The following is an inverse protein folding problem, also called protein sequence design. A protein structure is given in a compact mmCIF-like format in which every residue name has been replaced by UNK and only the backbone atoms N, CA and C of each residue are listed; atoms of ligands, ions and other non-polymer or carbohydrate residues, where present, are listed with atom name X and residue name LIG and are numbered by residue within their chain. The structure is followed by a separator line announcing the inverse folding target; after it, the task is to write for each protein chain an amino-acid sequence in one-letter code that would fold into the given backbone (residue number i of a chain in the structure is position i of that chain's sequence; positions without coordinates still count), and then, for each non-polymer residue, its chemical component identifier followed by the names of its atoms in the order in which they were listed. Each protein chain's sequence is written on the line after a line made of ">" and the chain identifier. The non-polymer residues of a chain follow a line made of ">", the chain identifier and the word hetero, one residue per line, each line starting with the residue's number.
data_IF_760377513619
#
_entry.id   IF_760377513619
#
_cell.length_a   1.000
_cell.length_b   1.000
_cell.length_c   1.000
_cell.angle_alpha   90.00
_cell.angle_beta   90.00
_cell.angle_gamma   90.00
#
_symmetry.space_group_name_H-M   'P 1'
#
loop_
_entity.id
_entity.type
_entity.pdbx_description
1 polymer ?
#
# COMPACT_ATOMS: atom_id res chain seq x y z
N UNK A 1 -22.32 24.83 -8.50
CA UNK A 1 -21.28 23.93 -7.18
C UNK A 1 -22.10 23.74 -6.05
N UNK A 2 -23.13 22.36 -5.75
CA UNK A 2 -23.34 21.92 -5.15
C UNK A 2 -22.61 21.11 -3.38
N UNK A 3 -22.60 22.10 -2.66
CA UNK A 3 -22.27 21.98 -1.53
C UNK A 3 -22.51 20.48 -1.29
N UNK A 4 -21.67 19.58 -1.41
CA UNK A 4 -21.89 17.68 -0.98
C UNK A 4 -21.85 17.84 0.26
N UNK A 5 -23.19 17.87 0.94
CA UNK A 5 -23.63 17.28 2.40
C UNK A 5 -22.12 16.34 2.98
N UNK A 6 -21.63 16.97 4.33
CA UNK A 6 -20.53 16.01 4.42
C UNK A 6 -21.60 15.43 5.68
N UNK A 7 -21.40 13.51 5.45
CA UNK A 7 -21.87 13.04 6.44
C UNK A 7 -21.86 13.18 7.87
N UNK A 8 -22.77 13.43 8.11
CA UNK A 8 -22.97 13.57 10.31
C UNK A 8 -22.01 12.82 10.78
N UNK A 9 -20.63 13.55 11.20
CA UNK A 9 -19.48 12.68 12.16
C UNK A 9 -20.03 12.35 13.33
N UNK A 10 -21.03 12.74 13.78
CA UNK A 10 -21.66 12.65 15.27
C UNK A 10 -22.54 11.18 15.32
N UNK A 11 -23.08 10.64 14.19
CA UNK A 11 -23.60 9.29 14.13
C UNK A 11 -22.06 8.06 14.00
N UNK A 12 -21.42 8.86 13.33
CA UNK A 12 -19.88 7.67 13.43
C UNK A 12 -19.66 7.65 14.62
N UNK A 13 -19.70 8.46 15.29
CA UNK A 13 -18.80 8.61 16.76
C UNK A 13 -19.93 7.88 17.86
N UNK A 14 -20.94 7.57 18.07
CA UNK A 14 -21.37 6.52 18.72
C UNK A 14 -21.40 5.41 18.27
N UNK A 15 -20.81 4.78 17.15
CA UNK A 15 -21.27 3.26 17.10
C UNK A 15 -20.07 2.29 17.91
N UNK A 16 -20.02 1.80 19.09
CA UNK A 16 -19.11 0.88 19.52
C UNK A 16 -18.92 -0.40 18.21
N UNK A 17 -17.57 -0.28 17.76
CA UNK A 17 -17.97 -1.02 16.62
C UNK A 17 -16.89 -2.40 17.41
N UNK A 18 -17.55 -3.67 17.30
CA UNK A 18 -16.57 -4.57 17.59
C UNK A 18 -15.19 -4.82 16.62
N UNK A 19 -14.25 -4.78 16.88
CA UNK A 19 -12.52 -5.37 16.13
C UNK A 19 -13.56 -5.74 15.16
N UNK A 20 -13.32 -5.82 14.21
CA UNK A 20 -12.87 -6.63 12.64
C UNK A 20 -12.07 -7.58 12.44
N UNK A 21 -12.26 -8.92 12.12
CA UNK A 21 -11.47 -9.49 11.94
C UNK A 21 -10.01 -9.18 10.61
N UNK A 22 -10.79 -8.59 9.91
CA UNK A 22 -9.71 -7.55 8.95
C UNK A 22 -8.90 -6.80 9.63
N UNK A 23 -9.11 -6.25 10.40
CA UNK A 23 -8.61 -5.37 11.16
C UNK A 23 -7.17 -6.00 12.49
N UNK A 24 -7.74 -7.00 12.72
CA UNK A 24 -6.90 -7.93 14.01
C UNK A 24 -5.56 -8.45 12.82
N UNK A 25 -6.38 -9.47 11.53
CA UNK A 25 -5.28 -9.51 10.96
C UNK A 25 -3.95 -8.89 9.95
N UNK A 26 -4.33 -7.39 10.00
CA UNK A 26 -3.74 -6.45 9.75
C UNK A 26 -2.55 -5.87 10.67
N UNK A 27 -2.98 -6.10 12.05
CA UNK A 27 -2.22 -5.37 13.31
C UNK A 27 -1.51 -6.94 13.24
N UNK A 28 -1.68 -7.80 13.50
CA UNK A 28 -0.99 -9.24 13.50
C UNK A 28 0.37 -9.06 12.32
N UNK A 29 0.06 -8.70 11.20
CA UNK A 29 0.95 -8.76 10.17
C UNK A 29 1.84 -7.28 10.58
N UNK A 30 1.47 -6.41 10.80
CA UNK A 30 2.37 -5.34 11.09
C UNK A 30 3.44 -5.48 12.50
N UNK A 31 2.74 -6.13 13.22
CA UNK A 31 3.93 -6.64 13.95
C UNK A 31 4.70 -7.59 13.68
N UNK A 32 4.17 -9.02 12.90
CA UNK A 32 5.36 -9.62 12.55
C UNK A 32 6.24 -8.86 11.01
N UNK A 33 5.53 -8.18 10.25
CA UNK A 33 6.74 -7.72 9.21
C UNK A 33 7.88 -6.26 9.97
N UNK A 34 7.01 -5.57 11.42
CA UNK A 34 7.95 -5.33 12.35
C UNK A 34 9.25 -6.15 13.15
N UNK A 35 9.15 -6.97 13.53
CA UNK A 35 9.34 -8.20 13.99
C UNK A 35 10.70 -8.32 12.69
N UNK A 36 10.53 -8.85 11.26
CA UNK A 36 11.65 -8.91 10.74
C UNK A 36 12.35 -7.47 10.34
N UNK A 37 11.63 -6.64 10.34
CA UNK A 37 12.64 -5.68 9.94
C UNK A 37 13.58 -5.14 11.13
N UNK A 38 13.69 -5.42 12.51
CA UNK A 38 14.59 -5.42 13.73
C UNK A 38 15.24 -6.39 13.60
N UNK A 39 14.95 -7.79 13.16
CA UNK A 39 15.59 -8.67 12.85
C UNK A 39 17.14 -8.37 11.49
N UNK A 40 16.14 -7.76 10.75
CA UNK A 40 16.92 -7.22 9.68
C UNK A 40 18.07 -6.12 10.12
N UNK A 41 17.89 -5.48 10.75
CA UNK A 41 18.73 -3.88 11.54
C UNK A 41 19.60 -4.81 12.81
N UNK A 42 19.10 -5.71 13.31
CA UNK A 42 20.07 -6.26 13.58
C UNK A 42 21.42 -7.25 13.22
N UNK A 43 20.87 -8.01 12.05
CA UNK A 43 21.87 -8.85 11.17
C UNK A 43 22.53 -8.10 10.39
N UNK A 44 22.43 -6.86 10.39
CA UNK A 44 23.44 -5.65 9.60
C UNK A 44 23.93 -4.98 10.16
N UNK A 45 24.38 -5.08 11.68
CA UNK A 45 25.34 -4.21 12.43
C UNK A 45 26.12 -5.72 12.95
N UNK A 46 25.61 -6.97 13.21
CA UNK A 46 25.86 -7.75 13.75
C UNK A 46 26.94 -9.04 12.90
N UNK A 47 25.65 -8.80 11.81
CA UNK A 47 26.38 -10.10 10.86
C UNK A 47 26.48 -9.65 9.44
N UNK A 48 26.37 -8.21 9.09
CA UNK A 48 25.99 -8.37 7.42
C UNK A 48 26.56 -9.04 6.55
N UNK A 49 27.30 -9.72 6.40
CA UNK A 49 27.67 -11.03 5.69
C UNK A 49 26.30 -11.94 5.43
N UNK A 50 25.36 -12.42 6.32
CA UNK A 50 23.98 -12.97 6.13
C UNK A 50 23.38 -12.18 5.66
N UNK A 51 23.24 -11.13 5.51
CA UNK A 51 22.05 -9.89 5.58
C UNK A 51 22.42 -10.24 3.68
N UNK A 52 23.62 -9.49 2.99
CA UNK A 52 23.89 -9.62 2.05
C UNK A 52 24.03 -11.21 0.93
N UNK A 53 24.05 -12.24 2.11
CA UNK A 53 23.97 -13.49 1.41
C UNK A 53 22.47 -14.25 0.79
N UNK A 54 21.42 -13.12 1.37
CA UNK A 54 20.02 -13.24 0.98
C UNK A 54 19.96 -12.99 -0.99
N UNK A 55 20.66 -11.94 -1.42
CA UNK A 55 20.71 -11.66 -2.34
C UNK A 55 21.78 -11.81 -3.12
N UNK A 56 22.45 -12.82 -3.11
CA UNK A 56 23.97 -13.37 -3.59
C UNK A 56 23.45 -14.03 -5.18
N UNK A 57 24.28 -14.18 -5.55
CA UNK A 57 24.14 -14.84 -7.40
C UNK A 57 23.83 -16.52 -7.47
N UNK A 58 24.48 -16.73 -6.67
CA UNK A 58 23.95 -18.47 -6.31
C UNK A 58 22.80 -18.88 -5.70
N UNK A 59 21.74 -17.97 -6.58
CA UNK A 59 20.34 -18.24 -5.47
C UNK A 59 20.24 -19.95 -6.42
N UNK A 60 20.15 -19.73 -7.65
CA UNK A 60 19.98 -20.69 -8.81
C UNK A 60 20.84 -22.16 -8.51
N UNK A 61 21.92 -22.49 -7.62
CA UNK A 61 23.11 -23.34 -7.96
C UNK A 61 22.63 -24.36 -6.76
N UNK A 62 22.41 -23.12 -5.48
CA UNK A 62 22.57 -24.09 -3.98
C UNK A 62 21.05 -24.07 -3.62
N UNK A 63 20.51 -25.11 -3.39
CA UNK A 63 18.64 -25.36 -2.71
C UNK A 63 18.92 -24.97 -0.75
N UNK A 64 18.50 -23.70 -0.67
CA UNK A 64 18.57 -23.31 0.29
C UNK A 64 17.45 -22.46 1.09
N UNK A 65 17.69 -22.56 2.36
CA UNK A 65 16.44 -21.92 3.07
C UNK A 65 15.93 -20.29 2.38
N UNK A 66 16.70 -19.50 2.11
CA UNK A 66 16.30 -18.69 1.28
C UNK A 66 15.30 -18.56 0.19
N UNK A 67 15.38 -19.82 -0.49
CA UNK A 67 14.23 -20.61 -1.54
C UNK A 67 13.06 -20.55 -0.91
N UNK A 68 12.53 -20.96 0.39
CA UNK A 68 11.32 -20.70 1.40
C UNK A 68 10.96 -18.86 1.30
N UNK A 69 11.65 -18.47 1.84
CA UNK A 69 11.49 -17.02 1.81
C UNK A 69 11.04 -16.54 1.09
N UNK A 70 11.71 -16.78 -0.54
CA UNK A 70 11.62 -16.23 -1.68
C UNK A 70 9.92 -16.80 -2.57
N UNK A 71 9.69 -18.07 -1.83
CA UNK A 71 8.46 -19.07 -2.64
C UNK A 71 6.90 -18.09 -1.37
N UNK A 72 7.25 -17.77 -0.24
CA UNK A 72 6.43 -17.69 0.60
C UNK A 72 6.23 -15.53 -0.04
N UNK A 73 7.05 -15.05 -0.37
CA UNK A 73 7.02 -14.02 -0.77
C UNK A 73 6.35 -13.70 -2.55
N UNK A 74 6.80 -14.64 -3.51
CA UNK A 74 6.43 -14.72 -4.23
C UNK A 74 4.73 -15.43 -4.64
N UNK A 75 4.43 -16.11 -3.78
CA UNK A 75 3.08 -17.01 -3.30
C UNK A 75 2.14 -15.38 -3.00
N UNK A 76 2.48 -14.84 -2.28
CA UNK A 76 2.14 -13.35 -1.59
C UNK A 76 1.62 -12.87 -2.77
N UNK A 77 2.79 -12.51 -3.78
CA UNK A 77 2.62 -11.67 -5.03
C UNK A 77 1.19 -12.34 -5.94
N UNK A 78 1.76 -13.84 -6.21
CA UNK A 78 0.47 -14.10 -7.10
C UNK A 78 -0.68 -14.68 -6.57
N UNK A 79 -1.24 -14.08 -5.45
CA UNK A 79 -2.38 -14.36 -4.32
C UNK A 79 -3.43 -13.21 -5.46
N UNK A 80 -2.36 -11.89 -5.10
CA UNK A 80 -2.23 -11.01 -5.81
C UNK A 80 -2.92 -10.76 -7.34
N UNK A 81 -2.47 -11.59 -8.29
CA UNK A 81 -2.66 -11.85 -9.66
C UNK A 81 -4.16 -12.49 -9.86
N UNK A 82 -4.02 -13.75 -9.21
CA UNK A 82 -5.11 -14.38 -9.53
C UNK A 82 -6.63 -13.62 -8.68
N UNK A 83 -7.80 -14.21 -9.35
CA UNK A 83 -9.23 -13.76 -8.76
C UNK A 83 -9.42 -14.25 -7.50
N UNK A 84 -8.69 -13.76 -6.03
CA UNK A 84 -9.32 -14.75 -4.95
C UNK A 84 -9.90 -13.59 -4.07
N UNK A 85 -11.25 -14.20 -4.13
CA UNK A 85 -12.56 -13.91 -3.35
C UNK A 85 -12.46 -12.98 -2.21
N UNK A 86 -11.43 -13.36 -1.30
CA UNK A 86 -11.34 -12.90 0.28
C UNK A 86 -10.05 -12.80 0.82
N UNK A 87 -8.77 -12.25 0.19
CA UNK A 87 -7.10 -12.31 0.58
C UNK A 87 -6.95 -11.27 0.98
N UNK A 88 -7.50 -10.12 0.27
CA UNK A 88 -6.85 -8.62 0.11
C UNK A 88 -7.79 -8.05 0.03
N UNK A 89 -8.05 -6.29 0.92
CA UNK A 89 -9.03 -4.92 0.72
C UNK A 89 -9.38 -4.84 -1.09
N UNK A 90 -7.88 -5.07 -1.73
CA UNK A 90 -8.03 -4.55 -2.70
C UNK A 90 -9.11 -5.45 -3.85
N UNK A 91 -8.91 -6.45 -3.82
CA UNK A 91 -9.86 -7.77 -3.98
C UNK A 91 -11.47 -7.52 -4.15
N UNK A 92 -11.82 -6.24 -3.15
CA UNK A 92 -12.89 -5.84 -2.96
C UNK A 92 -13.23 -4.83 -4.67
N UNK A 93 -12.01 -3.83 -4.95
CA UNK A 93 -11.90 -3.31 -6.22
C UNK A 93 -11.80 -4.45 -7.31
N UNK A 94 -11.22 -5.36 -7.17
CA UNK A 94 -10.41 -5.91 -8.85
C UNK A 94 -11.60 -6.89 -9.15
N UNK A 95 -12.19 -7.62 -7.90
CA UNK A 95 -13.10 -8.40 -8.21
C UNK A 95 -14.81 -8.22 -8.63
N UNK A 96 -14.68 -9.16 -10.05
CA UNK A 96 -16.63 -8.48 -10.24
C UNK A 96 -17.40 -9.16 -9.07
N UNK A 97 -17.18 -10.50 -8.52
CA UNK A 97 -17.79 -10.98 -7.64
C UNK A 97 -18.34 -10.39 -6.46
N UNK A 98 -17.24 -9.63 -5.96
CA UNK A 98 -17.30 -7.92 -4.61
C UNK A 98 -17.98 -6.79 -5.11
N UNK A 99 -18.31 -7.06 -6.61
CA UNK A 99 -18.74 -5.28 -6.75
C UNK A 99 -20.12 -5.62 -6.77
N UNK A 100 -20.50 -4.25 -6.08
CA UNK A 100 -22.57 -4.28 -5.95
C UNK A 100 -22.68 -2.65 -6.39
N UNK A 101 -23.58 -2.99 -7.53
CA UNK A 101 -24.08 -1.76 -7.96
C UNK A 101 -25.15 -1.06 -7.07
N UNK A 102 -25.24 0.57 -6.90
CA UNK A 102 -26.37 1.08 -6.12
C UNK A 102 -27.61 1.03 -6.76
N UNK A 103 -28.42 0.76 -6.22
CA UNK A 103 -29.89 1.00 -6.59
C UNK A 103 -30.42 1.85 -7.60
N UNK A 104 -29.59 3.28 -7.12
CA UNK A 104 -29.69 4.51 -8.12
C UNK A 104 -28.43 4.77 -8.99
N UNK A 105 -29.11 4.95 -10.06
CA UNK A 105 -28.46 4.41 -11.42
C UNK A 105 -27.17 5.71 -11.10
N UNK A 106 -26.32 5.69 -11.67
CA UNK A 106 -25.23 6.87 -10.94
C UNK A 106 -24.40 7.61 -12.12
N UNK A 107 -24.15 8.57 -12.26
CA UNK A 107 -23.73 9.63 -13.51
C UNK A 107 -22.55 9.25 -13.55
N UNK A 108 -22.25 9.38 -15.02
CA UNK A 108 -21.12 8.36 -15.77
C UNK A 108 -20.68 9.63 -15.99
N UNK A 109 -21.07 10.58 -16.30
CA UNK A 109 -19.70 12.17 -16.62
C UNK A 109 -19.31 12.21 -14.85
N UNK A 110 -20.30 12.18 -13.88
CA UNK A 110 -18.98 12.08 -12.68
C UNK A 110 -17.90 10.84 -12.38
N UNK A 111 -18.44 9.93 -12.47
CA UNK A 111 -17.72 8.74 -12.61
C UNK A 111 -16.60 9.37 -13.44
N UNK A 112 -16.25 9.67 -14.75
CA UNK A 112 -14.96 10.05 -15.69
C UNK A 112 -14.43 11.43 -15.17
N UNK A 113 -15.18 12.24 -14.68
CA UNK A 113 -14.21 13.25 -13.69
C UNK A 113 -13.36 12.94 -12.14
N UNK A 114 -14.24 11.90 -11.85
CA UNK A 114 -13.68 11.66 -10.95
C UNK A 114 -12.50 10.27 -10.96
N UNK A 115 -12.29 9.68 -11.87
CA UNK A 115 -11.46 8.80 -12.99
C UNK A 115 -10.50 9.87 -13.04
N UNK A 116 -10.52 10.61 -13.63
CA UNK A 116 -9.50 11.89 -14.21
C UNK A 116 -8.52 12.42 -13.25
N UNK A 117 -9.45 13.24 -12.52
CA UNK A 117 -8.73 13.23 -11.10
C UNK A 117 -7.74 12.44 -10.26
N UNK A 118 -8.31 10.89 -10.06
CA UNK A 118 -7.72 9.96 -9.47
C UNK A 118 -6.41 9.83 -10.37
N UNK A 119 -6.49 9.43 -12.19
CA UNK A 119 -5.07 9.22 -12.75
C UNK A 119 -4.27 10.46 -12.38
N UNK A 120 -4.56 11.95 -12.62
CA UNK A 120 -3.57 13.11 -12.24
C UNK A 120 -2.79 12.87 -10.83
N UNK A 121 -3.42 12.26 -9.72
CA UNK A 121 -3.23 11.79 -8.36
C UNK A 121 -1.96 10.90 -8.11
N UNK A 122 -2.88 9.86 -9.07
CA UNK A 122 -1.77 8.55 -8.99
C UNK A 122 -0.17 9.18 -10.04
N UNK A 123 -0.53 9.45 -10.99
CA UNK A 123 1.03 9.82 -11.59
C UNK A 123 1.95 10.79 -10.82
N UNK A 124 1.24 11.70 -9.93
CA UNK A 124 1.96 12.53 -8.72
C UNK A 124 2.84 11.87 -8.08
N UNK A 125 1.83 10.69 -7.46
CA UNK A 125 2.36 9.61 -6.68
C UNK A 125 3.81 9.15 -7.33
N UNK A 126 3.35 8.44 -8.42
CA UNK A 126 4.52 7.66 -8.92
C UNK A 126 5.81 8.19 -9.14
N UNK A 127 5.31 9.95 -9.49
CA UNK A 127 6.79 10.41 -10.01
C UNK A 127 7.14 10.75 -8.71
N UNK A 128 6.88 11.25 -7.57
CA UNK A 128 7.47 11.56 -6.28
C UNK A 128 8.04 9.74 -5.70
N UNK A 129 7.28 8.97 -6.29
CA UNK A 129 8.39 7.43 -5.91
C UNK A 129 9.79 7.22 -6.23
N UNK A 130 9.63 7.54 -7.97
CA UNK A 130 10.15 7.42 -8.42
C UNK A 130 11.52 8.07 -8.11
N UNK A 131 11.21 9.88 -8.29
CA UNK A 131 12.24 10.59 -7.95
C UNK A 131 12.98 10.56 -6.31
N UNK A 132 12.26 9.61 -5.76
CA UNK A 132 12.94 9.81 -4.20
C UNK A 132 13.57 8.19 -3.97
N UNK A 133 13.43 7.30 -5.02
CA UNK A 133 13.78 6.11 -5.13
C UNK A 133 14.99 5.94 -6.03
N UNK A 134 15.18 7.01 -7.14
CA UNK A 134 16.31 7.50 -8.03
C UNK A 134 17.80 8.69 -6.95
N UNK A 135 17.19 8.67 -5.93
CA UNK A 135 18.11 9.37 -4.69
C UNK A 135 19.12 8.01 -4.23
N UNK A 136 18.74 7.03 -4.19
CA UNK A 136 19.05 5.31 -3.78
C UNK A 136 19.70 5.11 -4.43
N UNK A 137 18.95 5.14 -5.88
CA UNK A 137 19.85 4.46 -6.88
C UNK A 137 21.27 5.54 -7.18
N UNK A 138 21.02 6.58 -7.47
CA UNK A 138 22.24 7.56 -7.50
C UNK A 138 23.41 7.24 -6.83
N UNK A 139 23.00 7.04 -5.35
CA UNK A 139 24.03 6.73 -4.02
C UNK A 139 24.54 5.27 -4.40
N UNK A 140 24.15 3.98 -4.88
CA UNK A 140 24.13 2.97 -4.84
C UNK A 140 25.02 2.86 -6.10
N UNK A 141 24.91 3.60 -7.43
CA UNK A 141 26.08 3.60 -8.27
C UNK A 141 26.80 4.32 -7.98
N UNK A 142 27.31 5.60 -7.09
CA UNK A 142 28.44 5.91 -6.70
C UNK A 142 29.15 5.24 -5.55
N UNK A 143 28.47 3.95 -5.32
CA UNK A 143 29.54 3.18 -3.83
C UNK A 143 28.70 3.24 -2.71
N UNK A 144 28.14 4.55 -2.58
CA UNK A 144 28.05 5.47 -1.18
C UNK A 144 27.55 4.34 -0.12
N UNK A 145 26.15 3.27 -0.72
CA UNK A 145 25.11 2.33 -0.48
C UNK A 145 25.18 0.95 -1.32
N UNK A 146 25.37 -0.10 -0.71
CA UNK A 146 25.64 -1.24 -1.07
C UNK A 146 24.22 -2.15 -1.21
N UNK A 147 24.13 -3.78 -1.70
CA UNK A 147 23.20 -4.53 -1.33
C UNK A 147 22.61 -4.47 0.36
N UNK A 148 23.75 -4.27 1.11
CA UNK A 148 22.65 -4.44 2.70
C UNK A 148 21.48 -2.98 2.75
N UNK A 149 22.43 -1.91 2.77
CA UNK A 149 21.45 -0.80 2.71
C UNK A 149 20.17 -1.02 1.31
N UNK A 150 20.09 -1.37 0.75
CA UNK A 150 19.21 -1.25 -0.30
C UNK A 150 18.35 -2.44 0.21
N UNK A 151 18.25 -3.29 0.35
CA UNK A 151 18.01 -4.76 1.39
C UNK A 151 16.93 -4.31 2.52
N UNK A 152 17.96 -3.58 3.16
CA UNK A 152 17.25 -2.63 4.25
C UNK A 152 16.23 -1.64 4.21
N UNK A 153 16.78 -1.13 3.04
CA UNK A 153 15.05 0.06 2.55
C UNK A 153 14.41 -0.89 2.16
N UNK A 154 14.10 -2.03 1.33
CA UNK A 154 12.71 -2.60 1.07
C UNK A 154 12.69 -3.02 2.18
N UNK A 155 12.79 -3.67 3.57
CA UNK A 155 12.80 -3.92 4.63
C UNK A 155 11.67 -2.40 5.68
N UNK A 156 12.60 -1.72 5.28
CA UNK A 156 11.66 -0.32 5.77
C UNK A 156 10.35 -0.09 5.02
N UNK A 157 10.44 -0.52 3.87
CA UNK A 157 9.56 -0.27 3.06
C UNK A 157 8.47 -1.18 3.14
N UNK A 158 8.61 -2.44 3.34
CA UNK A 158 8.08 -3.67 3.53
C UNK A 158 6.95 -3.37 4.78
N UNK A 159 7.93 -2.56 5.71
CA UNK A 159 6.76 -2.51 6.97
C UNK A 159 5.87 -1.19 7.14
N UNK A 160 6.73 0.15 6.26
CA UNK A 160 6.16 1.59 6.09
C UNK A 160 4.12 0.81 5.13
N UNK A 161 4.40 0.34 4.38
CA UNK A 161 3.73 -0.66 3.64
C UNK A 161 2.23 -0.88 5.13
N UNK A 162 2.13 -1.40 5.80
CA UNK A 162 1.07 -1.58 7.04
C UNK A 162 1.09 -0.14 7.70
N UNK A 163 1.98 0.52 7.55
CA UNK A 163 1.95 1.89 9.07
C UNK A 163 1.33 2.65 7.79
N UNK A 164 0.69 2.63 6.45
CA UNK A 164 0.27 3.30 5.54
C UNK A 164 -0.81 2.70 5.24
N UNK A 165 -1.25 1.35 5.93
CA UNK A 165 -2.75 1.11 5.24
C UNK A 165 -3.35 1.40 7.01
N UNK A 166 -2.56 1.20 7.78
CA UNK A 166 -3.64 1.38 9.01
C UNK A 166 -3.10 2.50 10.38
N UNK A 167 -2.17 2.98 10.19
CA UNK A 167 -1.84 4.39 10.94
C UNK A 167 -2.03 5.85 9.98
N UNK A 168 -0.94 5.71 9.07
CA UNK A 168 -0.35 7.25 8.33
C UNK A 168 -0.17 6.94 6.95
N UNK A 169 -0.92 7.18 5.73
CA UNK A 169 -0.17 7.25 4.53
C UNK A 169 -0.14 8.91 4.27
N UNK A 170 1.20 9.18 4.05
CA UNK A 170 1.57 10.37 3.24
C UNK A 170 1.06 10.59 1.70
N UNK A 171 0.95 9.71 0.69
CA UNK A 171 0.28 9.72 -0.27
C UNK A 171 -1.11 9.99 0.08
N UNK A 172 -1.98 9.09 0.84
CA UNK A 172 -3.15 8.87 0.42
C UNK A 172 -3.75 10.18 1.27
N UNK A 173 -3.23 10.90 2.28
CA UNK A 173 -3.28 12.45 2.96
C UNK A 173 -3.27 13.29 2.37
N UNK A 174 -1.86 13.41 1.40
CA UNK A 174 -1.76 14.30 1.00
C UNK A 174 -2.43 14.77 -0.58
N UNK A 175 -1.74 13.85 -1.02
CA UNK A 175 -2.05 13.35 -2.79
C UNK A 175 -3.04 13.27 -2.77
N UNK A 176 -3.91 12.12 -2.39
CA UNK A 176 -4.71 11.39 -3.34
C UNK A 176 -6.10 12.13 -2.40
N UNK A 177 -5.85 12.90 -1.16
CA UNK A 177 -6.60 13.59 -0.24
C UNK A 177 -7.89 12.66 -0.49
N UNK A 178 -7.66 11.10 0.12
CA UNK A 178 -8.82 10.23 0.12
C UNK A 178 -9.08 10.01 1.56
N UNK A 179 -10.36 10.02 2.05
CA UNK A 179 -10.65 9.46 3.74
C UNK A 179 -9.99 7.80 4.16
N UNK A 180 -10.44 7.24 3.43
CA UNK A 180 -10.01 5.99 3.23
C UNK A 180 -9.11 5.29 2.39
N UNK A 181 -8.43 3.87 3.36
CA UNK A 181 -7.56 3.25 2.38
C UNK A 181 -8.24 2.04 1.19
N UNK A 182 -9.54 1.85 1.78
CA UNK A 182 -10.20 0.94 0.87
C UNK A 182 -10.51 1.45 -0.31
N UNK A 183 -10.92 2.96 -0.66
CA UNK A 183 -11.14 3.74 -1.60
C UNK A 183 -9.74 4.38 -2.26
N UNK A 184 -8.60 3.88 -1.56
CA UNK A 184 -7.41 4.34 -2.31
C UNK A 184 -6.95 3.43 -3.67
N UNK A 185 -6.80 4.81 -4.77
CA UNK A 185 -6.52 4.52 -6.30
C UNK A 185 -5.33 3.32 -6.16
N UNK A 186 -4.10 3.78 -5.49
CA UNK A 186 -3.13 2.94 -5.34
C UNK A 186 -2.62 2.50 -4.20
N UNK A 187 -3.86 1.38 -4.29
CA UNK A 187 -3.63 0.52 -2.59
C UNK A 187 -3.04 -0.67 -3.49
N UNK A 188 -3.24 -1.23 -4.31
CA UNK A 188 -2.31 -2.33 -4.71
C UNK A 188 -0.83 -2.15 -5.26
N UNK A 189 -0.68 -1.09 -5.12
CA UNK A 189 0.82 -0.47 -5.75
C UNK A 189 2.53 -0.79 -4.44
N UNK A 190 1.41 -1.24 -3.66
CA UNK A 190 2.96 -1.85 -2.21
C UNK A 190 3.39 -2.47 -2.77
N UNK A 191 3.20 -3.96 -3.50
CA UNK A 191 4.42 -4.91 -3.54
C UNK A 191 5.55 -4.23 -5.12
N UNK A 192 4.90 -3.36 -5.73
CA UNK A 192 6.18 -2.70 -6.47
C UNK A 192 6.69 -1.16 -5.61
N UNK A 193 5.91 -0.43 -4.40
CA UNK A 193 6.99 0.33 -4.06
C UNK A 193 7.94 -0.37 -3.19
N UNK A 194 7.75 -1.82 -2.37
CA UNK A 194 8.33 -2.48 -1.71
C UNK A 194 9.57 -3.05 -2.27
N UNK A 195 9.48 -3.39 -3.50
CA UNK A 195 10.41 -4.06 -4.09
C UNK A 195 11.57 -2.92 -5.03
N UNK A 196 11.09 -2.28 -5.24
CA UNK A 196 11.38 -1.02 -6.11
C UNK A 196 13.06 -0.93 -5.50
N UNK A 197 13.70 -0.80 -4.39
CA UNK A 197 15.33 -0.62 -4.16
C UNK A 197 15.68 -2.24 -4.76
N UNK A 198 15.12 -3.24 -4.65
CA UNK A 198 15.66 -4.31 -5.01
C UNK A 198 15.81 -4.67 -6.98
N UNK A 199 15.78 -3.21 -7.69
CA UNK A 199 15.58 -3.75 -9.20
C UNK A 199 17.41 -2.82 -9.65
N UNK A 200 18.06 -2.43 -8.21
CA UNK A 200 19.22 -2.36 -7.94
C UNK A 200 20.66 -3.49 -8.07
N UNK A 201 20.00 -4.39 -6.89
CA UNK A 201 20.33 -5.37 -6.97
C UNK A 201 20.00 -6.84 -8.21
N UNK A 202 21.43 -6.76 -8.55
CA UNK A 202 21.70 -8.03 -9.55
C UNK A 202 21.95 -9.67 -9.20
N UNK A 203 20.38 -10.22 -9.04
CA UNK A 203 20.39 -11.18 -8.53
C UNK A 203 18.93 -11.97 -8.79
N UNK A 204 19.18 -12.82 -9.25
CA UNK A 204 17.54 -13.74 -9.50
C UNK A 204 17.05 -13.51 -8.29
N UNK A 205 16.86 -13.42 -7.31
CA UNK A 205 16.43 -13.14 -6.14
C UNK A 205 15.43 -11.86 -6.13
N UNK A 206 16.54 -10.88 -6.62
CA UNK A 206 15.70 -9.84 -6.60
C UNK A 206 15.52 -9.14 -7.46
N UNK A 207 15.32 -9.72 -9.19
CA UNK A 207 14.55 -9.45 -10.16
C UNK A 207 13.23 -9.95 -10.05
N UNK A 208 13.78 -11.20 -9.59
CA UNK A 208 12.39 -12.13 -10.00
C UNK A 208 10.98 -11.22 -8.98
N UNK A 209 11.61 -10.87 -7.66
CA UNK A 209 10.71 -10.35 -6.67
C UNK A 209 10.00 -8.91 -7.25
N UNK A 210 10.80 -8.14 -8.09
CA UNK A 210 10.57 -6.91 -8.33
C UNK A 210 9.97 -6.98 -9.89
N UNK A 211 10.03 -7.78 -11.05
CA UNK A 211 9.32 -8.17 -11.96
C UNK A 211 7.77 -8.63 -11.63
N UNK A 212 7.92 -9.76 -11.10
CA UNK A 212 6.44 -10.25 -10.56
C UNK A 212 5.63 -8.99 -9.46
N UNK A 213 6.37 -7.65 -9.08
CA UNK A 213 5.75 -7.03 -8.34
C UNK A 213 5.03 -5.86 -9.35
N UNK A 214 6.09 -6.01 -10.61
CA UNK A 214 5.62 -5.08 -11.49
C UNK A 214 4.42 -5.51 -12.49
N UNK A 215 4.40 -7.11 -12.70
CA UNK A 215 2.91 -7.74 -13.28
C UNK A 215 1.63 -7.63 -12.19
N UNK A 216 1.76 -7.44 -10.92
CA UNK A 216 1.27 -7.00 -9.77
C UNK A 216 0.30 -5.86 -10.01
N UNK A 217 0.92 -4.73 -10.58
CA UNK A 217 0.63 -3.29 -10.60
C UNK A 217 -0.25 -2.96 -12.12
N UNK A 218 0.43 -3.83 -12.59
CA UNK A 218 0.28 -3.68 -14.46
C UNK A 218 -1.04 -4.43 -14.32
N UNK A 219 -1.38 -5.56 -13.65
CA UNK A 219 -2.75 -6.27 -13.37
C UNK A 219 -3.48 -5.15 -12.70
N UNK A 220 -3.11 -4.45 -11.62
CA UNK A 220 -4.15 -3.46 -10.97
C UNK A 220 -4.77 -2.27 -11.91
N UNK A 221 -3.71 -1.91 -12.44
CA UNK A 221 -4.13 -0.45 -13.62
C UNK A 221 -4.56 -1.10 -14.81
N UNK A 222 -4.71 -2.44 -15.21
CA UNK A 222 -5.43 -2.86 -16.30
C UNK A 222 -6.68 -3.01 -16.04
N UNK A 223 -7.07 -3.23 -14.95
CA UNK A 223 -8.27 -3.28 -13.90
C UNK A 223 -9.25 -2.15 -14.10
N UNK A 224 -7.97 -1.31 -13.29
CA UNK A 224 -9.01 0.02 -13.14
C UNK A 224 -9.29 0.54 -14.78
N UNK A 225 -8.40 0.73 -15.64
CA UNK A 225 -8.48 1.11 -16.87
C UNK A 225 -9.69 0.48 -17.73
N UNK A 226 -9.76 -0.79 -17.20
CA UNK A 226 -11.10 -1.53 -17.74
C UNK A 226 -12.37 -1.56 -17.24
N UNK A 227 -12.24 -1.12 -16.19
CA UNK A 227 -13.67 -1.19 -15.07
C UNK A 227 -13.50 -0.27 -13.80
N UNK A 228 -13.46 1.08 -14.20
CA UNK A 228 -13.27 2.30 -13.42
C UNK A 228 -14.62 2.69 -12.11
N UNK A 229 -15.54 2.21 -12.84
CA UNK A 229 -16.98 1.91 -12.00
C UNK A 229 -16.79 1.35 -10.84
N UNK A 230 -16.15 0.25 -10.53
CA UNK A 230 -15.73 -0.61 -9.30
C UNK A 230 -14.47 0.07 -8.21
N UNK A 231 -14.03 1.49 -8.58
CA UNK A 231 -12.97 1.95 -7.52
C UNK A 231 -13.72 3.07 -7.29
N UNK A 232 -15.27 3.40 -7.71
CA UNK A 232 -15.51 4.70 -7.25
C UNK A 232 -16.63 4.46 -6.07
N UNK A 233 -16.48 4.95 -5.24
CA UNK A 233 -17.78 4.49 -4.30
C UNK A 233 -19.50 5.72 -4.24
N UNK A 234 -19.24 6.25 -5.37
CA UNK A 234 -20.72 6.71 -6.03
C UNK A 234 -21.38 5.25 -7.16
N UNK A 235 -20.57 4.22 -7.63
CA UNK A 235 -20.67 2.59 -8.38
C UNK A 235 -20.75 1.78 -7.82
N UNK A 236 -20.12 1.69 -6.60
CA UNK A 236 -19.94 0.57 -6.03
C UNK A 236 -20.53 1.05 -4.46
N UNK A 237 -21.42 0.49 -4.08
CA UNK A 237 -21.89 -0.07 -2.49
C UNK A 237 -21.22 -0.27 -1.89
N UNK A 238 -19.86 -1.32 -1.77
CA UNK A 238 -19.01 -1.89 -1.27
C UNK A 238 -17.70 -1.34 -0.76
N UNK A 239 -17.51 -0.08 -1.38
CA UNK A 239 -16.51 0.67 -0.74
C UNK A 239 -17.41 2.01 -0.12
N UNK A 240 -18.46 2.01 0.36
CA UNK A 240 -19.66 2.97 1.34
C UNK A 240 -19.31 2.79 2.34
N UNK A 241 -18.64 3.90 3.42
CA UNK A 241 -18.58 3.54 4.84
C UNK A 241 -19.71 2.70 5.75
N UNK A 242 -21.05 2.58 5.32
CA UNK A 242 -22.39 2.07 5.87
C UNK A 242 -21.96 0.00 5.84
N UNK A 243 -21.61 0.35 4.57
CA UNK A 243 -21.41 -1.05 4.04
C UNK A 243 -19.76 -1.86 4.41
N UNK A 244 -18.96 -1.27 4.78
CA UNK A 244 -17.62 -1.52 5.16
C UNK A 244 -17.34 -2.42 6.28
N UNK A 245 -16.89 -3.68 5.71
CA UNK A 245 -16.57 -5.01 6.43
C UNK A 245 -15.19 -4.57 7.20
N UNK A 246 -14.16 -4.42 6.66
CA UNK A 246 -12.81 -3.85 6.98
C UNK A 246 -12.73 -2.96 8.25
N UNK A 247 -13.37 -2.12 8.49
CA UNK A 247 -13.31 -1.17 9.48
C UNK A 247 -11.97 -0.72 10.18
N UNK A 248 -10.84 -0.39 9.23
CA UNK A 248 -9.58 -0.21 9.48
C UNK A 248 -9.49 0.97 9.52
N UNK A 249 -10.52 2.12 9.92
CA UNK A 249 -9.99 3.50 9.89
C UNK A 249 -9.84 3.61 11.39
N UNK A 250 -10.29 2.90 12.67
CA UNK A 250 -10.68 2.78 13.53
C UNK A 250 -9.31 3.56 14.28
N UNK A 251 -8.37 3.25 14.22
CA UNK A 251 -6.68 3.70 14.42
C UNK A 251 -6.92 5.18 13.79
N UNK A 252 -6.73 5.39 12.67
CA UNK A 252 -6.65 6.33 11.60
C UNK A 252 -7.21 7.56 11.84
N UNK A 253 -8.79 7.82 12.54
CA UNK A 253 -9.18 8.63 12.83
C UNK A 253 -9.20 9.19 13.96
N UNK A 254 -8.79 9.13 15.01
CA UNK A 254 -8.21 9.49 16.55
C UNK A 254 -6.72 9.99 15.83
N UNK A 255 -5.73 9.37 15.69
CA UNK A 255 -4.58 10.21 14.54
C UNK A 255 -4.99 11.07 13.67
N UNK A 256 -5.55 11.33 12.77
CA UNK A 256 -5.93 12.37 11.80
C UNK A 256 -6.12 13.19 12.57
N UNK A 257 -7.57 12.97 13.42
CA UNK A 257 -7.91 14.32 14.62
C UNK A 257 -6.64 15.14 15.36
N UNK A 258 -5.94 14.32 15.81
CA UNK A 258 -4.68 14.89 16.83
C UNK A 258 -4.00 15.55 15.93
N UNK A 259 -3.39 15.11 14.92
CA UNK A 259 -2.65 15.90 13.89
C UNK A 259 -3.13 17.09 13.33
N UNK A 260 -4.65 17.31 13.61
CA UNK A 260 -5.09 18.38 12.93
C UNK A 260 -5.06 19.24 14.12
N UNK A 261 -5.41 18.84 15.44
CA UNK A 261 -5.22 19.84 16.67
C UNK A 261 -3.80 20.42 16.68
N UNK A 262 -3.08 19.99 16.83
CA UNK A 262 -1.31 19.92 16.53
C UNK A 262 -1.02 20.97 15.67
N UNK A 263 -1.41 20.76 14.27
CA UNK A 263 -0.90 21.70 13.18
C UNK A 263 -2.20 22.87 13.14
N UNK A 264 -3.15 22.77 13.89
CA UNK A 264 -3.95 24.03 13.99
C UNK A 264 -3.25 24.79 14.85
N UNK A 265 -2.98 24.35 16.05
CA UNK A 265 -1.89 25.17 17.38
C UNK A 265 -0.56 25.74 16.94
N UNK A 266 -0.24 25.02 16.11
CA UNK A 266 1.28 25.79 15.55
C UNK A 266 0.87 26.17 14.50
N UNK A 267 -0.28 26.91 13.50
CA UNK A 267 -0.82 27.84 12.97
C UNK A 267 -1.05 29.18 13.38
N UNK A 268 -1.57 28.81 14.95
CA UNK A 268 -2.12 29.79 15.30
C UNK A 268 -0.98 30.36 16.27
N UNK A 269 0.23 29.36 16.68
CA UNK A 269 1.71 30.21 17.31
C UNK A 269 2.37 31.00 16.50
N UNK A 270 2.19 30.62 14.72
CA UNK A 270 3.16 31.92 14.14
C UNK A 270 2.27 32.76 13.86
N UNK A 271 1.43 32.80 14.34
CA UNK A 271 0.62 34.49 13.65
C UNK A 271 0.83 35.01 14.98
#
# INVERSE_FOLDING_TARGET
>A
MKKIKRPDLEKIKNIKRPNSFTFILYMCRLVFRGLILLAAVYLYFAHRDLLVSFVRDDFLRTFDWRHVIWLVLMFGMIIHILPAKFITMGSRKSSLNTYTEPTAHYDSDELYRFVQIMNVKAWKVMLIWLCFNAVFAVLYLFGVIGNAEMLLLSFLYFVSDMICILIFCPFQSLIMKNRCCVNCRIFDWGHFMIYTPLLFIKSFFSWSLFFTACIVLIRWEVIYASHPERFWHGSNTTLQCENCKDRICQIKQPLKEMYRHISKNIQDYLK
#
